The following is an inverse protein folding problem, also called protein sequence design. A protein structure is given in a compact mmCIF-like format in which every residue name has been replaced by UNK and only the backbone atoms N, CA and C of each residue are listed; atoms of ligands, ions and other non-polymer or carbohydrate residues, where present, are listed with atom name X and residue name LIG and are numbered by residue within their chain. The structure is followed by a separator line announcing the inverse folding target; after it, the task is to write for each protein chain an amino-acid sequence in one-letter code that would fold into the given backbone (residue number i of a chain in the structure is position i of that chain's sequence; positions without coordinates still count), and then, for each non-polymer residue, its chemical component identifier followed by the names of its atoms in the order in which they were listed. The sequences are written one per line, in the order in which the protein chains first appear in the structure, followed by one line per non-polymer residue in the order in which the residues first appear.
data_IF_831042462175
#
_entry.id   IF_831042462175
#
_cell.length_a   1.000
_cell.length_b   1.000
_cell.length_c   1.000
_cell.angle_alpha   90.00
_cell.angle_beta   90.00
_cell.angle_gamma   90.00
#
_symmetry.space_group_name_H-M   'P 1'
#
loop_
_entity.id
_entity.type
_entity.pdbx_description
1 polymer ?
#
# COMPACT_ATOMS: atom_id res chain seq x y z
N UNK A 1 46.31 39.61 -47.52
CA UNK A 1 45.52 38.62 -47.24
C UNK A 1 44.55 38.62 -45.80
N UNK A 2 43.59 38.25 -46.24
CA UNK A 2 42.10 38.43 -45.51
C UNK A 2 42.32 37.18 -44.79
N UNK A 3 42.57 36.90 -43.35
CA UNK A 3 41.67 35.72 -42.53
C UNK A 3 40.19 35.82 -42.35
N UNK A 4 39.68 34.74 -43.00
CA UNK A 4 38.78 34.43 -42.38
C UNK A 4 38.42 33.99 -41.07
N UNK A 5 37.78 34.13 -40.04
CA UNK A 5 37.93 33.39 -39.23
C UNK A 5 36.89 32.89 -39.21
N UNK A 6 35.98 31.80 -39.58
CA UNK A 6 35.21 30.60 -39.18
C UNK A 6 34.79 30.54 -37.89
N UNK A 7 33.97 31.57 -37.55
CA UNK A 7 32.80 30.79 -36.08
C UNK A 7 32.15 29.48 -36.19
N UNK A 8 32.47 28.71 -35.67
CA UNK A 8 31.88 27.20 -35.55
C UNK A 8 31.05 27.48 -34.69
N UNK A 9 30.06 27.66 -34.67
CA UNK A 9 28.93 27.58 -33.49
C UNK A 9 28.56 26.27 -33.50
N UNK A 10 29.08 25.64 -32.45
CA UNK A 10 29.08 23.89 -31.68
C UNK A 10 27.38 24.43 -30.82
N UNK A 11 26.44 24.92 -31.55
CA UNK A 11 24.98 24.57 -30.97
C UNK A 11 25.01 22.80 -30.05
N UNK A 12 25.89 23.22 -28.81
CA UNK A 12 25.01 22.07 -27.81
C UNK A 12 24.02 22.19 -27.48
N UNK A 13 23.13 21.03 -28.30
CA UNK A 13 21.73 20.89 -27.48
C UNK A 13 22.02 20.12 -26.66
N UNK A 14 21.79 20.34 -25.54
CA UNK A 14 21.75 20.02 -24.74
C UNK A 14 20.50 19.30 -24.68
N UNK A 15 20.36 17.74 -25.06
CA UNK A 15 19.09 16.90 -25.15
C UNK A 15 18.79 16.52 -22.77
N UNK A 16 18.31 17.49 -22.35
CA UNK A 16 17.93 17.16 -20.67
C UNK A 16 16.70 16.31 -21.32
N UNK A 17 17.36 15.30 -21.96
CA UNK A 17 16.27 13.79 -21.79
C UNK A 17 15.35 13.91 -19.93
N UNK A 18 14.75 14.59 -19.74
CA UNK A 18 13.56 14.78 -18.86
C UNK A 18 12.82 14.21 -19.53
N UNK A 19 12.63 12.69 -18.90
CA UNK A 19 11.38 11.39 -19.00
C UNK A 19 10.29 12.39 -18.86
N UNK A 20 9.25 13.20 -19.93
CA UNK A 20 8.00 13.10 -19.40
C UNK A 20 7.32 12.05 -19.53
N UNK A 21 6.51 12.04 -18.27
CA UNK A 21 6.11 10.66 -17.62
C UNK A 21 4.84 10.84 -18.80
N UNK A 22 4.79 9.57 -20.12
CA UNK A 22 3.75 9.73 -20.66
C UNK A 22 2.37 9.22 -19.75
N UNK A 23 1.68 10.40 -19.99
CA UNK A 23 0.04 9.96 -19.79
C UNK A 23 -0.09 8.32 -20.32
N UNK A 24 -0.48 7.99 -19.58
CA UNK A 24 -0.92 6.28 -19.93
C UNK A 24 -2.55 6.08 -19.14
N UNK A 25 -3.50 6.81 -20.17
CA UNK A 25 -5.26 6.51 -19.47
C UNK A 25 -5.56 5.03 -20.25
N UNK A 26 -6.02 4.27 -19.76
CA UNK A 26 -6.36 2.98 -20.42
C UNK A 26 -7.93 2.06 -19.02
N UNK A 27 -8.38 1.31 -19.56
CA UNK A 27 -8.70 0.62 -18.60
C UNK A 27 -8.50 -0.80 -17.92
N UNK A 28 -8.03 -0.57 -16.70
CA UNK A 28 -7.29 -1.85 -15.97
C UNK A 28 -8.24 -2.44 -15.59
N UNK A 29 -7.87 -3.99 -15.27
CA UNK A 29 -9.44 -4.96 -15.07
C UNK A 29 -8.45 -6.31 -13.83
N UNK A 30 -9.30 -7.05 -13.20
CA UNK A 30 -8.71 -8.00 -12.78
C UNK A 30 -10.16 -8.86 -12.21
N UNK A 31 -9.49 -9.50 -11.01
CA UNK A 31 -10.89 -9.94 -10.14
C UNK A 31 -10.40 -10.36 -9.01
N UNK A 32 -11.06 -10.18 -8.05
CA UNK A 32 -11.33 -10.92 -6.44
C UNK A 32 -11.55 -11.93 -6.07
N UNK A 33 -11.25 -12.75 -5.71
CA UNK A 33 -11.50 -14.46 -5.33
C UNK A 33 -11.14 -14.67 -4.16
N UNK A 34 -11.73 -15.82 -3.39
CA UNK A 34 -11.41 -16.89 -2.54
C UNK A 34 -10.46 -17.25 -2.36
N UNK A 35 -10.30 -18.06 -1.61
CA UNK A 35 -8.71 -19.07 -1.70
C UNK A 35 -8.85 -20.02 -2.18
N UNK A 36 -10.89 -20.39 -2.89
CA UNK A 36 -11.21 -21.45 -3.12
C UNK A 36 -11.22 -21.27 -4.54
N UNK A 37 -11.11 -20.11 -5.20
CA UNK A 37 -11.01 -19.63 -6.88
C UNK A 37 -12.74 -19.05 -6.73
N UNK A 38 -13.07 -19.41 -6.06
CA UNK A 38 -14.78 -18.33 -6.30
C UNK A 38 -14.67 -16.91 -5.72
N UNK A 39 -14.86 -16.08 -6.79
CA UNK A 39 -15.45 -14.96 -6.98
C UNK A 39 -15.98 -13.97 -5.73
N UNK A 40 -15.94 -13.17 -5.51
CA UNK A 40 -16.27 -12.52 -4.00
C UNK A 40 -17.14 -10.96 -5.26
N UNK A 41 -18.27 -11.02 -4.90
CA UNK A 41 -19.46 -10.19 -5.44
C UNK A 41 -19.11 -8.50 -4.64
N UNK A 42 -19.55 -7.65 -5.24
CA UNK A 42 -19.56 -6.51 -3.96
C UNK A 42 -18.51 -5.76 -3.15
N UNK A 43 -17.13 -6.64 -3.99
CA UNK A 43 -15.89 -6.07 -3.33
C UNK A 43 -15.61 -4.81 -3.89
N UNK A 44 -15.33 -3.49 -3.59
CA UNK A 44 -15.14 -2.04 -3.90
C UNK A 44 -13.70 -1.79 -4.40
N UNK A 45 -13.20 -1.92 -5.71
CA UNK A 45 -12.07 -1.31 -6.60
C UNK A 45 -11.56 -0.20 -6.38
N UNK A 46 -10.32 0.36 -6.29
CA UNK A 46 -10.07 2.31 -5.96
C UNK A 46 -8.85 2.06 -6.78
N UNK A 47 -8.73 3.05 -7.24
CA UNK A 47 -7.37 3.92 -7.87
C UNK A 47 -6.51 4.87 -6.62
N UNK A 48 -7.89 5.37 -5.80
CA UNK A 48 -7.41 6.39 -5.46
C UNK A 48 -8.69 8.01 -5.70
N UNK A 49 -8.98 7.84 -7.09
CA UNK A 49 -9.98 8.97 -7.63
C UNK A 49 -11.30 8.31 -7.83
N UNK A 50 -11.23 6.82 -8.75
CA UNK A 50 -12.41 6.29 -8.92
C UNK A 50 -12.67 5.22 -8.31
N UNK A 51 -13.91 4.62 -8.36
CA UNK A 51 -14.30 3.67 -7.14
C UNK A 51 -15.46 2.68 -8.68
N UNK A 52 -15.01 1.23 -8.32
CA UNK A 52 -16.07 0.15 -9.37
C UNK A 52 -16.28 -0.92 -8.17
N UNK A 53 -17.26 -1.65 -8.52
CA UNK A 53 -17.63 -3.03 -7.58
C UNK A 53 -17.17 -3.84 -8.13
N UNK A 54 -16.86 -4.68 -7.71
CA UNK A 54 -17.10 -6.42 -8.34
C UNK A 54 -18.65 -6.98 -9.11
N UNK A 55 -18.17 -7.89 -10.45
CA UNK A 55 -19.64 -8.30 -10.27
C UNK A 55 -19.92 -9.82 -9.11
N UNK A 56 -20.76 -10.51 -10.14
CA UNK A 56 -20.71 -11.96 -9.23
C UNK A 56 -20.11 -12.67 -9.46
N UNK A 57 -19.04 -12.73 -10.20
CA UNK A 57 -17.75 -13.84 -10.52
C UNK A 57 -16.52 -12.91 -10.22
N UNK A 58 -17.02 -11.97 -9.82
CA UNK A 58 -15.47 -11.11 -9.08
C UNK A 58 -14.99 -10.22 -9.63
N UNK A 59 -15.13 -10.06 -10.87
CA UNK A 59 -14.40 -9.29 -11.55
C UNK A 59 -15.17 -8.08 -11.66
N UNK A 60 -13.89 -7.11 -12.06
CA UNK A 60 -13.70 -5.57 -12.17
C UNK A 60 -13.15 -4.62 -13.42
N UNK A 61 -13.89 -4.12 -13.45
CA UNK A 61 -12.67 -3.03 -14.96
C UNK A 61 -12.85 -1.23 -14.01
N UNK A 62 -11.63 -0.90 -14.15
CA UNK A 62 -11.32 0.65 -13.78
C UNK A 62 -10.79 1.82 -14.92
N UNK A 63 -11.23 2.43 -14.70
CA UNK A 63 -10.79 3.73 -15.71
C UNK A 63 -9.44 4.40 -14.60
N UNK A 64 -8.07 4.36 -15.72
CA UNK A 64 -7.23 4.57 -15.07
C UNK A 64 -6.21 5.70 -15.66
N UNK A 65 -5.65 6.25 -14.81
CA UNK A 65 -4.55 7.61 -15.52
C UNK A 65 -3.07 7.25 -14.43
N UNK A 66 -2.36 6.98 -14.95
CA UNK A 66 -0.94 6.52 -14.81
C UNK A 66 -0.36 7.70 -13.81
N UNK A 67 -0.20 8.93 -14.25
CA UNK A 67 -0.02 10.27 -13.73
C UNK A 67 -0.60 10.80 -12.62
N UNK A 68 -1.89 9.89 -12.47
CA UNK A 68 -2.50 10.16 -10.86
C UNK A 68 -2.83 9.30 -10.42
N UNK A 69 -2.82 8.01 -10.38
CA UNK A 69 -3.45 6.87 -9.85
C UNK A 69 -2.05 5.67 -10.14
N UNK A 70 -1.37 5.30 -8.62
CA UNK A 70 -0.08 4.80 -8.56
C UNK A 70 -0.23 3.39 -7.76
N UNK A 71 -1.66 3.06 -7.22
CA UNK A 71 -1.94 1.83 -6.85
C UNK A 71 -3.14 1.53 -7.63
N UNK A 72 -3.75 0.57 -7.46
CA UNK A 72 -4.97 -0.06 -7.33
C UNK A 72 -5.59 -0.58 -6.28
N UNK A 73 -6.42 -0.72 -5.12
CA UNK A 73 -6.33 -1.06 -3.54
C UNK A 73 -8.03 -1.68 -3.91
N UNK A 74 -8.47 -2.77 -2.89
CA UNK A 74 -9.71 -2.98 -2.45
C UNK A 74 -9.73 -2.83 -1.15
N UNK A 75 -11.13 -2.57 -0.82
CA UNK A 75 -11.57 -2.36 0.34
C UNK A 75 -11.89 -3.69 1.08
N UNK A 76 -11.47 -4.50 1.80
CA UNK A 76 -11.49 -5.50 2.54
C UNK A 76 -12.40 -5.92 2.85
N UNK A 77 -13.74 -6.87 2.46
CA UNK A 77 -14.96 -6.61 2.87
C UNK A 77 -15.00 -7.83 4.55
N UNK A 78 -15.78 -6.92 5.39
CA UNK A 78 -15.95 -7.47 6.98
C UNK A 78 -15.81 -9.09 7.02
N UNK A 79 -16.34 -10.02 6.13
CA UNK A 79 -16.26 -11.17 5.98
C UNK A 79 -15.02 -11.51 5.77
N UNK A 80 -13.79 -10.57 5.32
CA UNK A 80 -12.79 -11.34 5.18
C UNK A 80 -11.26 -10.91 5.95
N UNK A 81 -10.66 -11.85 6.21
CA UNK A 81 -9.37 -11.11 6.64
C UNK A 81 -8.68 -10.30 5.89
N UNK A 82 -8.04 -9.53 6.82
CA UNK A 82 -7.04 -8.24 6.24
C UNK A 82 -6.27 -8.87 5.52
N UNK A 83 -5.71 -9.39 4.17
CA UNK A 83 -4.32 -9.84 3.82
C UNK A 83 -2.97 -8.99 4.27
N UNK A 84 -2.57 -10.13 4.94
CA UNK A 84 -1.33 -9.39 5.38
C UNK A 84 0.30 -10.40 5.30
N UNK A 85 1.06 -9.61 5.22
CA UNK A 85 2.60 -10.42 5.15
C UNK A 85 3.67 -10.42 6.28
N UNK A 86 4.58 -11.13 6.98
CA UNK A 86 4.71 -11.07 8.22
C UNK A 86 4.15 -10.12 9.24
N UNK A 87 3.27 -10.00 9.24
CA UNK A 87 2.14 -9.31 10.44
C UNK A 87 1.98 -8.28 10.21
N UNK A 88 2.14 -7.32 8.72
CA UNK A 88 1.65 -6.19 8.26
C UNK A 88 0.85 -6.44 7.10
N UNK A 89 -0.41 -5.69 7.00
CA UNK A 89 -1.47 -5.53 6.09
C UNK A 89 -0.39 -5.48 4.36
N UNK A 90 -0.46 -6.37 3.66
CA UNK A 90 -0.35 -6.45 2.44
C UNK A 90 -1.33 -6.89 1.47
N UNK A 91 -0.76 -7.08 0.22
CA UNK A 91 -2.12 -7.99 -0.87
C UNK A 91 -3.16 -7.26 -1.40
N UNK A 92 -3.84 -6.06 -0.65
CA UNK A 92 -4.75 -5.71 -0.79
C UNK A 92 -4.57 -4.18 -1.97
N UNK A 93 -3.96 -4.19 -2.06
CA UNK A 93 -3.11 -3.27 -3.07
C UNK A 93 -2.23 -3.84 -4.58
N UNK A 94 -2.39 -3.18 -5.70
CA UNK A 94 -0.85 -3.59 -7.01
C UNK A 94 -0.79 -2.24 -7.35
N UNK A 95 0.45 -1.90 -7.45
CA UNK A 95 1.01 -0.94 -7.98
C UNK A 95 0.51 -0.61 -9.24
N UNK A 96 0.83 0.55 -9.98
CA UNK A 96 0.22 0.79 -11.33
C UNK A 96 1.22 1.17 -11.98
N UNK A 97 1.54 1.05 -13.03
CA UNK A 97 2.84 2.08 -14.34
C UNK A 97 2.62 1.64 -15.57
N UNK A 98 3.40 2.10 -16.08
CA UNK A 98 3.12 2.96 -17.27
C UNK A 98 3.63 0.49 -18.45
N UNK A 99 4.22 0.36 -17.38
CA UNK A 99 4.60 -0.97 -18.07
C UNK A 99 3.65 -2.62 -17.41
N UNK A 100 2.94 -1.75 -16.47
CA UNK A 100 1.78 -2.98 -16.06
C UNK A 100 0.81 -3.09 -16.88
N UNK A 101 0.72 -4.38 -17.53
CA UNK A 101 -0.68 -4.80 -18.44
C UNK A 101 -1.95 -4.82 -17.88
N UNK A 102 -2.98 -4.36 -18.82
CA UNK A 102 -4.25 -3.29 -18.32
C UNK A 102 -4.93 -4.80 -17.60
N UNK A 103 -4.70 -5.62 -17.73
CA UNK A 103 -5.38 -7.31 -17.23
C UNK A 103 -4.93 -7.93 -16.41
N UNK A 104 -4.89 -8.87 -15.43
CA UNK A 104 -5.06 -9.32 -14.43
C UNK A 104 -4.44 -9.25 -13.17
N UNK A 105 -5.01 -8.17 -12.49
CA UNK A 105 -4.61 -7.50 -11.22
C UNK A 105 -5.90 -7.94 -9.99
N UNK A 106 -4.98 -9.37 -10.22
CA UNK A 106 -6.44 -10.10 -9.12
C UNK A 106 -5.87 -9.77 -7.44
N UNK A 107 -7.29 -9.89 -7.02
CA UNK A 107 -6.82 -10.56 -5.60
C UNK A 107 -7.30 -11.83 -4.87
N UNK A 108 -6.77 -11.95 -3.84
CA UNK A 108 -6.85 -13.62 -3.11
C UNK A 108 -7.40 -12.86 -1.28
N UNK A 109 -8.63 -13.41 -1.39
CA UNK A 109 -9.13 -13.08 0.09
C UNK A 109 -9.77 -14.33 0.54
N UNK A 110 -8.72 -14.33 2.07
CA UNK A 110 -9.37 -15.65 2.88
C UNK A 110 -10.71 -15.06 3.52
N UNK A 111 -11.63 -15.95 3.78
CA UNK A 111 -13.00 -16.14 4.16
C UNK A 111 -12.61 -16.01 5.98
N UNK A 112 -12.96 -15.40 6.75
CA UNK A 112 -13.52 -15.42 8.03
C UNK A 112 -13.91 -16.43 8.38
N UNK A 113 -13.82 -17.23 9.79
CA UNK A 113 -14.14 -18.38 10.25
C UNK A 113 -15.61 -17.70 10.91
N UNK A 114 -14.67 -16.59 11.54
CA UNK A 114 -16.47 -15.68 12.49
C UNK A 114 -16.43 -14.49 11.99
N UNK A 115 -17.23 -13.14 11.83
CA UNK A 115 -17.56 -12.52 11.40
C UNK A 115 -17.60 -11.49 12.61
N UNK A 116 -16.85 -10.55 13.63
CA UNK A 116 -17.02 -9.43 14.84
C UNK A 116 -17.88 -8.43 14.34
N UNK A 117 -19.09 -8.27 15.24
CA UNK A 117 -20.04 -7.32 14.75
C UNK A 117 -19.25 -6.11 15.65
N UNK A 118 -18.28 -6.42 17.02
CA UNK A 118 -17.74 -5.12 17.74
C UNK A 118 -16.20 -5.96 17.33
N UNK A 119 -15.24 -4.77 17.28
CA UNK A 119 -14.00 -5.09 17.60
C UNK A 119 -13.60 -3.58 18.45
N UNK A 120 -12.24 -3.74 18.68
CA UNK A 120 -11.42 -2.73 19.69
C UNK A 120 -10.45 -2.30 18.45
N UNK A 121 -10.26 -1.29 18.70
CA UNK A 121 -9.07 -0.01 17.77
C UNK A 121 -8.31 0.23 18.34
N UNK A 122 -6.69 -0.27 18.31
CA UNK A 122 -6.14 0.45 18.29
C UNK A 122 -5.03 1.46 17.44
N UNK A 123 -5.27 2.24 17.70
CA UNK A 123 -4.35 3.50 17.10
C UNK A 123 -3.01 3.89 17.65
N UNK A 124 -2.25 3.81 17.31
CA UNK A 124 -0.36 4.22 17.41
C UNK A 124 -0.21 5.42 16.34
N UNK A 125 0.13 6.51 16.65
CA UNK A 125 0.52 7.76 16.23
C UNK A 125 1.75 8.12 16.67
N UNK A 126 2.95 8.11 15.45
CA UNK A 126 4.20 9.45 15.74
C UNK A 126 4.74 8.77 16.79
N UNK A 127 5.31 7.81 17.25
CA UNK A 127 6.17 7.42 17.99
C UNK A 127 7.81 7.99 17.71
N UNK A 128 7.77 8.50 16.65
CA UNK A 128 9.26 8.96 16.37
C UNK A 128 10.57 8.72 16.52
N UNK A 129 10.60 7.19 16.98
CA UNK A 129 12.10 6.15 17.43
C UNK A 129 13.22 6.90 16.75
N UNK A 130 13.88 7.55 17.10
CA UNK A 130 15.13 8.42 16.90
C UNK A 130 16.34 7.51 17.26
N UNK A 131 16.31 7.41 18.57
CA UNK A 131 18.14 6.53 19.18
C UNK A 131 17.66 5.24 19.94
N UNK A 132 18.77 4.67 20.52
CA UNK A 132 18.33 3.04 20.90
C UNK A 132 17.77 3.48 22.41
N UNK A 133 18.13 4.38 22.97
CA UNK A 133 17.15 5.07 24.05
C UNK A 133 15.52 4.88 23.73
N UNK A 134 14.78 5.15 22.68
CA UNK A 134 13.99 5.49 22.28
C UNK A 134 13.12 4.30 22.17
N UNK A 135 13.99 3.45 21.35
CA UNK A 135 13.51 1.93 20.86
C UNK A 135 13.20 1.47 22.01
N UNK A 136 14.32 1.53 23.04
CA UNK A 136 14.39 0.62 24.27
C UNK A 136 12.76 0.74 25.18
N UNK A 137 12.34 2.21 24.91
CA UNK A 137 11.41 2.92 25.98
C UNK A 137 10.06 2.53 24.63
N UNK A 138 10.07 2.35 23.83
CA UNK A 138 9.06 2.02 22.93
C UNK A 138 8.84 0.27 22.96
N UNK A 139 9.81 -0.23 22.82
CA UNK A 139 9.47 -2.02 22.94
C UNK A 139 9.04 -2.49 24.47
N UNK A 140 9.75 -1.40 26.00
CA UNK A 140 9.43 -2.12 26.89
C UNK A 140 8.42 -1.42 28.08
N UNK A 141 8.11 -0.13 27.48
CA UNK A 141 7.00 0.79 27.86
C UNK A 141 5.52 0.35 27.24
N UNK A 142 5.84 1.10 25.60
CA UNK A 142 4.73 1.61 24.75
C UNK A 142 4.10 -0.01 24.21
N UNK A 143 5.04 -0.74 23.71
CA UNK A 143 4.57 -2.19 23.30
C UNK A 143 4.40 -2.82 24.28
N UNK A 144 4.54 -3.09 25.44
CA UNK A 144 4.47 -3.99 27.08
C UNK A 144 3.06 -3.41 27.50
N UNK A 145 2.36 -2.03 27.44
CA UNK A 145 1.47 -1.46 27.49
C UNK A 145 -0.33 -1.72 26.66
N UNK A 146 0.45 -1.54 25.38
CA UNK A 146 -0.38 -2.37 24.90
C UNK A 146 -0.58 -3.67 24.34
N UNK A 147 0.22 -4.57 24.72
CA UNK A 147 0.28 -5.73 25.29
C UNK A 147 -0.94 -6.25 26.24
N UNK A 148 -0.27 -5.58 27.21
CA UNK A 148 -1.12 -5.79 28.34
C UNK A 148 -2.77 -5.12 28.14
N UNK A 149 -3.03 -4.22 27.58
CA UNK A 149 -4.34 -3.70 27.21
C UNK A 149 -4.94 -4.82 26.27
N UNK A 150 -4.50 -5.29 25.76
CA UNK A 150 -4.95 -6.45 24.87
C UNK A 150 -5.30 -7.50 25.40
N UNK A 151 -4.64 -7.79 26.26
CA UNK A 151 -4.46 -9.39 26.99
C UNK A 151 -5.97 -9.08 27.72
N UNK A 152 -6.16 -7.77 28.46
CA UNK A 152 -6.63 -7.42 29.41
C UNK A 152 -8.50 -7.70 28.64
N UNK A 153 -8.57 -7.16 27.34
CA UNK A 153 -9.55 -7.46 26.50
C UNK A 153 -10.09 -8.94 26.37
N UNK A 154 -9.28 -9.80 26.37
CA UNK A 154 -9.16 -11.42 26.41
C UNK A 154 -9.36 -11.78 24.81
N UNK A 155 -9.32 -12.97 24.36
CA UNK A 155 -9.25 -13.36 23.56
C UNK A 155 -10.28 -13.48 22.33
N UNK A 156 -11.55 -13.83 23.39
CA UNK A 156 -12.69 -13.92 22.54
C UNK A 156 -12.79 -12.44 21.22
N UNK A 157 -12.23 -11.30 22.07
CA UNK A 157 -12.45 -10.07 21.64
C UNK A 157 -11.61 -9.81 20.15
N UNK A 158 -12.13 -9.25 19.23
CA UNK A 158 -11.27 -9.02 17.83
C UNK A 158 -10.19 -7.56 17.86
N UNK A 159 -9.54 -7.47 18.23
CA UNK A 159 -8.43 -6.24 17.95
C UNK A 159 -8.30 -5.76 16.84
N UNK A 160 -7.72 -4.34 16.24
CA UNK A 160 -7.20 -4.08 14.76
C UNK A 160 -6.29 -2.98 15.51
N UNK A 161 -4.99 -2.86 15.04
CA UNK A 161 -4.19 -2.47 14.92
C UNK A 161 -4.33 -1.00 14.20
N UNK A 162 -3.70 0.32 14.28
CA UNK A 162 -3.24 0.94 12.77
C UNK A 162 -2.46 1.69 13.18
N UNK A 163 -0.90 1.94 12.64
CA UNK A 163 0.04 2.73 12.64
C UNK A 163 -0.29 3.97 11.51
N UNK A 164 0.03 5.26 12.37
CA UNK A 164 -0.75 6.44 11.71
C UNK A 164 0.49 6.83 11.02
N UNK A 165 1.94 6.47 11.04
CA UNK A 165 2.70 7.19 10.17
C UNK A 165 3.91 7.46 11.48
N UNK A 166 5.08 8.04 10.67
CA UNK A 166 5.98 8.66 11.28
C UNK A 166 6.60 7.79 12.43
N UNK A 167 6.68 6.31 13.01
CA UNK A 167 7.18 5.03 13.43
C UNK A 167 9.03 5.32 13.96
N UNK A 168 9.72 5.86 13.07
CA UNK A 168 11.13 6.08 13.21
C UNK A 168 11.32 7.31 12.35
N UNK A 169 12.37 8.45 12.86
CA UNK A 169 12.89 9.03 11.73
C UNK A 169 13.96 8.43 10.72
N UNK A 170 13.78 9.40 9.41
CA UNK A 170 14.97 8.93 8.86
C UNK A 170 16.41 8.89 9.16
N UNK A 171 16.71 7.98 8.47
CA UNK A 171 18.27 7.69 8.62
C UNK A 171 18.21 7.27 9.86
N UNK A 172 17.61 6.77 11.11
CA UNK A 172 17.80 6.54 12.02
C UNK A 172 18.37 5.17 12.22
N UNK A 173 19.66 4.94 12.71
CA UNK A 173 20.10 3.31 12.83
C UNK A 173 19.13 2.05 12.95
N UNK A 174 17.80 2.19 13.99
CA UNK A 174 16.90 2.04 14.51
C UNK A 174 16.22 1.16 13.10
N UNK A 175 15.88 1.66 11.95
CA UNK A 175 15.49 1.21 10.82
C UNK A 175 15.91 -0.10 10.22
N UNK A 176 17.03 -0.70 10.39
CA UNK A 176 17.31 -2.12 9.65
C UNK A 176 16.83 -3.05 10.60
N UNK A 177 16.30 -3.09 12.14
CA UNK A 177 16.04 -3.73 13.27
C UNK A 177 14.66 -4.14 13.55
N UNK A 178 13.92 -2.90 13.41
CA UNK A 178 12.81 -2.77 14.11
C UNK A 178 11.53 -3.91 13.38
N UNK A 179 11.13 -4.44 12.88
CA UNK A 179 10.74 -5.33 12.22
C UNK A 179 10.56 -6.55 11.86
N UNK A 180 12.01 -7.26 12.04
CA UNK A 180 12.06 -8.75 12.04
C UNK A 180 11.77 -9.49 13.45
N UNK A 181 10.82 -9.28 14.01
CA UNK A 181 10.31 -10.75 15.06
C UNK A 181 8.61 -10.22 15.41
#
# INVERSE_FOLDING_TARGET
MKAKVLFLLILCTMFMGGGVARQTVFNISGTVKDTYGKGIKGVVVNNGVSFTVTDADGRWTLFTDTLVSKHISISTPADYELPASNGMAAGFYVPVSEAVSADGHDFTLKRRGKTADNFYYIAISDPQVRTQSDMNRWRNESLADIRRTIDSLGRSREVVGIALGDLVFDNSPCTKTTWSR
#
